data_IF_326762954546
#
_entry.id   IF_326762954546
#
_cell.length_a   1.000
_cell.length_b   1.000
_cell.length_c   1.000
_cell.angle_alpha   90.00
_cell.angle_beta   90.00
_cell.angle_gamma   90.00
#
_symmetry.space_group_name_H-M   'P 1'
#
loop_
_entity.id
_entity.type
_entity.pdbx_description
1 polymer ?
#
# COMPACT_ATOMS: atom_id res chain seq x y z
N UNK A 1 -0.22 -3.28 10.11
CA UNK A 1 -0.35 -2.02 11.15
C UNK A 1 0.17 -2.29 12.15
N UNK A 2 0.30 -3.46 12.82
CA UNK A 2 0.65 -3.27 14.52
C UNK A 2 1.99 -2.62 14.51
N UNK A 3 3.20 -2.83 13.90
CA UNK A 3 4.51 -2.52 13.30
C UNK A 3 4.67 -0.92 13.65
N UNK A 4 3.87 -0.34 12.47
CA UNK A 4 3.38 1.11 12.46
C UNK A 4 3.15 1.63 13.59
N UNK A 5 2.34 1.43 14.63
CA UNK A 5 1.77 1.99 15.59
C UNK A 5 2.76 1.59 16.98
N UNK A 6 3.29 0.78 17.18
CA UNK A 6 4.51 0.60 18.01
C UNK A 6 5.63 1.42 17.57
N UNK A 7 6.16 1.61 16.24
CA UNK A 7 7.16 2.88 16.01
C UNK A 7 6.69 4.25 16.72
N UNK A 8 5.53 4.62 16.31
CA UNK A 8 4.95 5.58 16.84
C UNK A 8 5.41 5.67 17.91
N UNK A 9 4.70 4.52 18.61
CA UNK A 9 4.30 4.79 20.41
C UNK A 9 5.95 5.05 21.19
N UNK A 10 6.93 4.45 20.22
CA UNK A 10 8.99 4.35 20.49
C UNK A 10 8.82 6.23 20.35
N UNK A 11 7.86 6.93 19.82
CA UNK A 11 8.46 8.17 19.28
C UNK A 11 9.48 8.23 17.98
N UNK A 12 9.83 7.35 17.56
CA UNK A 12 10.38 7.19 15.84
C UNK A 12 9.96 8.19 15.00
N UNK A 13 10.60 9.09 14.92
CA UNK A 13 9.76 10.38 14.07
C UNK A 13 10.11 10.34 12.35
N UNK A 14 11.39 9.22 12.25
CA UNK A 14 11.64 8.97 10.73
C UNK A 14 10.39 7.53 9.93
N UNK A 15 9.58 7.26 10.83
CA UNK A 15 8.48 7.17 10.34
C UNK A 15 7.66 8.18 9.29
N UNK A 16 7.59 9.51 9.83
CA UNK A 16 6.56 10.16 9.31
C UNK A 16 7.50 10.36 7.45
N UNK A 17 8.78 10.75 7.45
CA UNK A 17 9.58 10.86 6.47
C UNK A 17 9.61 9.05 5.66
N UNK A 18 9.39 8.01 6.36
CA UNK A 18 8.49 6.56 5.31
C UNK A 18 7.86 7.12 4.89
N UNK A 19 6.69 7.25 5.63
CA UNK A 19 5.45 7.81 4.98
C UNK A 19 5.27 8.97 3.74
N UNK A 20 6.13 9.80 3.94
CA UNK A 20 5.93 10.57 3.09
C UNK A 20 6.55 9.91 1.55
N UNK A 21 7.72 9.49 1.57
CA UNK A 21 8.85 8.95 0.56
C UNK A 21 7.70 7.47 -0.42
N UNK A 22 6.95 6.93 0.63
CA UNK A 22 6.08 6.30 0.47
C UNK A 22 4.77 6.52 -0.94
N UNK A 23 4.31 7.95 -0.24
CA UNK A 23 3.32 8.18 -0.83
C UNK A 23 3.94 8.97 -2.39
N UNK A 24 5.01 9.30 -2.37
CA UNK A 24 5.60 10.22 -3.38
C UNK A 24 5.49 8.43 -4.86
N UNK A 25 6.32 7.44 -3.97
CA UNK A 25 6.00 6.24 -4.86
C UNK A 25 5.25 6.10 -5.46
N UNK A 26 3.98 5.64 -4.51
CA UNK A 26 3.08 5.42 -4.90
C UNK A 26 2.20 6.42 -5.69
N UNK A 27 2.30 7.24 -6.14
CA UNK A 27 1.91 8.29 -6.93
C UNK A 27 2.63 8.08 -8.14
N UNK A 28 4.04 7.45 -8.21
CA UNK A 28 4.17 6.90 -9.64
C UNK A 28 3.50 5.50 -9.71
N UNK A 29 3.66 4.15 -8.96
CA UNK A 29 3.05 2.99 -9.59
C UNK A 29 2.26 3.24 -10.15
N UNK A 30 1.07 4.24 -9.03
CA UNK A 30 -0.17 4.12 -9.33
C UNK A 30 -0.52 5.08 -10.86
N UNK A 31 0.30 5.70 -10.87
CA UNK A 31 0.23 6.28 -12.59
C UNK A 31 -0.07 5.36 -13.59
N UNK A 32 -1.29 5.97 -14.35
CA UNK A 32 -2.16 5.48 -15.34
C UNK A 32 -2.91 3.66 -14.96
N UNK A 33 -3.27 3.81 -13.59
CA UNK A 33 -3.38 2.39 -13.13
C UNK A 33 -4.41 2.18 -13.53
N UNK A 34 -5.55 2.92 -13.23
CA UNK A 34 -6.94 2.70 -13.91
C UNK A 34 -6.79 2.13 -15.47
N UNK A 35 -5.71 2.59 -16.40
CA UNK A 35 -5.97 1.88 -18.12
C UNK A 35 -5.00 0.63 -18.30
N UNK A 36 -3.83 0.46 -16.72
CA UNK A 36 -3.36 -0.90 -17.50
C UNK A 36 -4.46 -2.35 -16.49
N UNK A 37 -3.76 -3.58 -16.99
CA UNK A 37 -4.40 -4.85 -16.20
C UNK A 37 -4.34 -4.83 -14.86
N UNK A 38 -4.67 -5.83 -13.96
CA UNK A 38 -4.65 -6.05 -12.91
C UNK A 38 -3.14 -6.96 -12.54
N UNK A 39 -2.76 -7.72 -13.73
CA UNK A 39 -2.24 -7.99 -13.75
C UNK A 39 -0.49 -7.79 -14.14
N UNK A 40 -0.84 -6.42 -15.01
CA UNK A 40 -0.02 -5.48 -15.29
C UNK A 40 0.82 -4.11 -13.37
N UNK A 41 -0.69 -4.06 -13.02
CA UNK A 41 -0.31 -3.33 -11.95
C UNK A 41 0.35 -4.36 -10.84
N UNK A 42 0.17 -5.79 -10.77
CA UNK A 42 0.58 -6.95 -10.02
C UNK A 42 2.38 -7.04 -10.09
N UNK A 43 2.75 -7.05 -11.34
CA UNK A 43 4.13 -7.27 -11.53
C UNK A 43 4.74 -5.73 -11.82
N UNK A 44 4.00 -4.39 -11.43
CA UNK A 44 4.59 -3.30 -10.75
C UNK A 44 4.90 -3.52 -9.82
N UNK A 45 4.01 -3.89 -8.62
CA UNK A 45 3.99 -3.97 -7.23
C UNK A 45 5.18 -5.22 -6.89
N UNK A 46 5.12 -6.32 -7.55
CA UNK A 46 6.22 -7.10 -7.54
C UNK A 46 7.65 -6.86 -7.43
N UNK A 47 7.95 -5.74 -8.48
CA UNK A 47 9.22 -4.90 -8.56
C UNK A 47 9.41 -3.79 -7.64
N UNK A 48 8.40 -4.16 -6.89
CA UNK A 48 8.28 -2.55 -5.80
C UNK A 48 8.75 -2.80 -4.05
N UNK A 49 8.46 -4.39 -4.43
CA UNK A 49 8.54 -4.67 -2.83
C UNK A 49 9.90 -4.15 -1.97
N UNK A 50 11.10 -4.54 -2.81
CA UNK A 50 12.38 -4.49 -2.97
C UNK A 50 13.17 -2.93 -1.94
N UNK A 51 12.05 -1.88 -2.34
CA UNK A 51 12.03 -0.30 -2.54
C UNK A 51 11.82 -0.26 -1.10
N UNK A 52 10.18 -0.38 -1.18
CA UNK A 52 9.74 -0.64 0.48
C UNK A 52 10.30 -1.21 1.66
N UNK A 53 11.27 -2.21 1.46
CA UNK A 53 12.11 -2.65 2.64
C UNK A 53 12.78 -2.27 2.98
N UNK A 54 13.93 -1.31 2.06
CA UNK A 54 14.73 -0.29 2.31
C UNK A 54 14.20 0.52 2.56
N UNK A 55 13.72 1.48 2.41
CA UNK A 55 13.31 2.93 2.52
C UNK A 55 13.12 2.99 3.79
N UNK A 56 12.46 2.23 4.76
CA UNK A 56 11.69 2.15 6.21
C UNK A 56 12.93 2.06 7.68
N UNK A 57 14.15 2.48 6.94
CA UNK A 57 15.72 2.53 7.73
C UNK A 57 16.16 1.17 7.77
N UNK A 58 15.70 0.17 6.85
CA UNK A 58 16.16 -1.02 6.44
C UNK A 58 15.94 -2.08 7.44
N UNK A 59 14.60 -1.32 8.04
CA UNK A 59 13.35 -2.44 8.95
C UNK A 59 12.89 -2.87 7.76
N UNK A 60 13.05 -4.36 7.04
CA UNK A 60 12.04 -4.54 6.05
C UNK A 60 10.97 -5.65 6.10
N UNK A 61 10.64 -5.50 8.34
CA UNK A 61 9.60 -5.91 8.60
C UNK A 61 8.73 -4.69 8.69
N UNK A 62 9.04 -3.73 8.75
CA UNK A 62 8.38 -2.51 8.51
C UNK A 62 7.85 -2.20 7.18
N UNK A 63 8.99 -1.90 6.41
CA UNK A 63 8.27 -1.98 4.82
C UNK A 63 7.52 -2.83 4.10
N UNK A 64 7.83 -4.11 4.43
CA UNK A 64 6.53 -5.25 3.72
C UNK A 64 5.03 -4.72 4.47
N UNK A 65 5.50 -4.28 5.52
CA UNK A 65 3.59 -3.40 6.87
C UNK A 65 3.33 -2.32 5.67
N UNK A 66 4.32 -1.29 5.87
CA UNK A 66 4.38 -0.31 5.47
C UNK A 66 3.90 0.14 3.81
N UNK A 67 4.33 -0.79 3.07
CA UNK A 67 3.72 -1.28 1.67
C UNK A 67 1.85 -0.88 0.96
N UNK A 68 1.68 -2.38 1.78
CA UNK A 68 0.04 -2.68 1.44
C UNK A 68 -0.39 -1.19 2.23
N UNK A 69 -0.42 -0.89 2.93
CA UNK A 69 -1.02 0.42 4.53
C UNK A 69 -0.81 1.92 3.59
N UNK A 70 0.37 2.27 3.06
CA UNK A 70 0.38 3.31 2.74
C UNK A 70 -0.40 3.35 1.27
N UNK A 71 -0.09 2.28 0.60
CA UNK A 71 -1.02 2.08 -0.96
C UNK A 71 -2.74 2.79 -0.75
N UNK A 72 -3.45 2.18 0.41
CA UNK A 72 -4.35 2.18 0.16
C UNK A 72 -5.14 3.45 1.00
N UNK A 73 -4.05 3.95 1.76
CA UNK A 73 -4.13 5.03 2.32
C UNK A 73 -4.21 6.68 1.48
N UNK A 74 -3.34 6.11 0.16
CA UNK A 74 -3.05 6.93 -0.72
C UNK A 74 -4.34 7.11 -1.53
N UNK A 75 -5.33 6.68 -1.49
CA UNK A 75 -6.06 6.16 -2.15
C UNK A 75 -7.78 6.70 -1.76
N UNK A 76 -7.53 7.03 -0.24
CA UNK A 76 -8.74 6.87 0.92
C UNK A 76 -9.04 8.54 1.28
N UNK A 77 -9.81 9.15 1.94
CA UNK A 77 -9.51 10.43 2.36
C UNK A 77 -10.40 9.93 4.04
N UNK A 78 -10.29 10.14 5.35
CA UNK A 78 -10.81 9.66 6.70
C UNK A 78 -12.21 10.87 6.19
N UNK A 79 -11.72 11.86 5.48
CA UNK A 79 -12.68 13.30 5.83
C UNK A 79 -14.29 12.77 4.49
N UNK A 80 -13.58 12.01 3.35
CA UNK A 80 -14.94 11.95 2.45
C UNK A 80 -14.81 10.45 1.90
N UNK A 81 -13.90 9.58 2.40
CA UNK A 81 -13.64 8.50 1.89
C UNK A 81 -13.32 8.06 0.45
N UNK A 82 -13.49 7.41 -0.27
CA UNK A 82 -12.77 6.96 -1.85
C UNK A 82 -13.42 8.66 -2.37
N UNK A 83 -12.76 9.21 -3.53
CA UNK A 83 -13.24 10.10 -4.49
C UNK A 83 -13.79 9.33 -5.95
N UNK A 84 -14.01 9.59 -6.84
CA UNK A 84 -14.54 9.02 -8.23
C UNK A 84 -14.20 7.70 -8.30
N UNK A 85 -12.43 7.82 -9.02
CA UNK A 85 -12.54 6.53 -9.38
C UNK A 85 -11.76 5.60 -8.38
N UNK A 86 -11.65 6.22 -7.44
CA UNK A 86 -10.25 5.60 -6.06
C UNK A 86 -10.52 4.52 -5.59
N UNK A 87 -12.18 4.48 -5.52
CA UNK A 87 -12.54 3.20 -4.75
C UNK A 87 -12.47 1.88 -5.90
N UNK A 88 -12.96 1.96 -7.27
CA UNK A 88 -12.46 0.87 -8.32
C UNK A 88 -11.07 0.74 -8.12
N UNK A 89 -10.07 1.45 -8.27
CA UNK A 89 -8.86 1.61 -8.28
C UNK A 89 -8.54 0.80 -7.26
N UNK A 90 -8.77 1.23 -5.95
CA UNK A 90 -8.32 0.27 -4.44
C UNK A 90 -8.93 -1.37 -5.02
N UNK A 91 -10.09 -1.38 -5.35
CA UNK A 91 -10.31 -2.80 -5.31
C UNK A 91 -9.02 -3.38 -6.47
N UNK A 92 -9.16 -2.71 -7.75
CA UNK A 92 -7.70 -3.68 -8.28
C UNK A 92 -6.80 -3.56 -8.24
N UNK A 93 -6.42 -2.79 -6.66
CA UNK A 93 -4.79 -2.76 -5.92
C UNK A 93 -5.15 -4.37 -5.39
N UNK A 94 -6.19 -4.32 -4.75
CA UNK A 94 -6.36 -5.37 -3.79
C UNK A 94 -6.16 -7.04 -4.29
N UNK A 95 -6.80 -6.87 -5.93
CA UNK A 95 -6.74 -8.08 -6.59
C UNK A 95 -5.27 -7.80 -7.82
N UNK A 96 -4.32 -6.70 -7.39
CA UNK A 96 -3.07 -7.12 -7.92
C UNK A 96 -2.23 -7.24 -6.65
N UNK A 97 -2.53 -6.96 -5.63
CA UNK A 97 -1.79 -7.51 -4.12
C UNK A 97 -1.76 -9.33 -4.71
N UNK A 98 -2.82 -9.23 -4.14
CA UNK A 98 -3.04 -10.78 -4.51
C UNK A 98 -2.56 -11.75 -5.65
N UNK A 99 -2.82 -11.19 -6.90
CA UNK A 99 -1.85 -11.74 -7.87
C UNK A 99 -0.28 -11.28 -8.34
N UNK A 100 0.30 -10.63 -7.25
CA UNK A 100 1.59 -10.05 -7.22
C UNK A 100 2.48 -10.93 -6.74
N UNK A 101 3.85 -11.18 -7.00
CA UNK A 101 4.62 -12.06 -6.83
C UNK A 101 5.63 -11.63 -5.24
N UNK A 102 4.93 -10.68 -5.02
CA UNK A 102 5.42 -10.09 -3.53
C UNK A 102 4.82 -11.02 -2.41
N UNK A 103 6.12 -11.25 -1.11
CA UNK A 103 5.95 -12.26 0.12
C UNK A 103 4.53 -12.10 0.23
N UNK A 104 4.36 -13.73 0.99
CA UNK A 104 3.26 -13.49 1.51
C UNK A 104 2.34 -12.65 3.02
N UNK A 105 3.75 -12.02 3.46
CA UNK A 105 3.63 -10.99 4.71
C UNK A 105 2.70 -9.58 4.00
N UNK A 106 3.31 -9.45 2.98
CA UNK A 106 2.94 -8.10 2.28
C UNK A 106 1.78 -8.33 1.82
N UNK A 107 1.34 -9.45 1.12
CA UNK A 107 -0.23 -9.96 0.69
C UNK A 107 -1.32 -10.07 1.92
N UNK A 108 -0.60 -10.50 2.99
CA UNK A 108 -1.65 -10.87 4.05
C UNK A 108 -1.82 -9.56 5.08
N UNK A 109 -1.12 -8.33 5.05
CA UNK A 109 -1.24 -6.67 5.11
C UNK A 109 -1.76 -6.46 3.83
N UNK A 110 -1.62 -6.37 2.87
CA UNK A 110 -2.56 -5.94 1.94
C UNK A 110 -4.07 -6.43 1.71
N UNK A 111 -4.42 -7.48 2.56
CA UNK A 111 -6.03 -8.03 2.58
C UNK A 111 -6.33 -7.13 3.83
N UNK A 112 -5.66 -7.18 4.66
CA UNK A 112 -6.07 -6.83 5.79
C UNK A 112 -6.15 -5.52 5.70
N UNK A 113 -5.42 -3.99 5.00
CA UNK A 113 -5.68 -3.14 4.67
C UNK A 113 -6.60 -2.70 4.10
N UNK A 114 -7.16 -3.39 3.02
CA UNK A 114 -8.20 -3.69 2.06
C UNK A 114 -9.44 -3.58 2.68
N UNK A 115 -9.80 -4.80 3.68
CA UNK A 115 -10.68 -5.03 4.66
C UNK A 115 -10.94 -3.84 5.37
N UNK A 116 -9.95 -3.10 6.13
CA UNK A 116 -10.25 -2.03 7.00
C UNK A 116 -10.44 -0.43 6.14
N UNK A 117 -10.19 -0.54 4.94
CA UNK A 117 -10.33 0.57 4.17
C UNK A 117 -12.13 0.36 3.21
N UNK A 118 -12.36 -0.64 3.57
CA UNK A 118 -14.06 -0.87 2.81
C UNK A 118 -13.93 -1.66 1.43
N UNK A 119 -12.63 -1.96 1.09
CA UNK A 119 -12.14 -2.53 -0.66
C UNK A 119 -13.32 -3.09 -1.15
N UNK A 120 -13.58 -3.92 -0.31
CA UNK A 120 -14.67 -4.91 -0.75
C UNK A 120 -16.18 -4.37 -1.24
N UNK A 121 -16.25 -3.14 -1.14
CA UNK A 121 -17.81 -2.58 -0.94
C UNK A 121 -17.85 -2.42 -2.73
N UNK A 122 -16.86 -2.42 -3.59
CA UNK A 122 -16.14 -2.05 -4.70
C UNK A 122 -15.98 -2.96 -5.64
N UNK A 123 -16.41 -4.00 -4.72
CA UNK A 123 -16.28 -5.45 -5.90
C UNK A 123 -16.91 -6.07 -7.55
#
# INVERSE_FOLDING_TARGET
MRSIIEELTKGNADIVGYFVACRERWDGILKNAHSVSVEELAERLSKEQFYFENICGNDRALGKVIMPWSGFATLYSCQVGYRFDDGPLAYKLSQAFAASTCSGEVKFEAKKAADVYFVSDFA
#
